data_IF_814211253658
#
_entry.id   IF_814211253658
#
_cell.length_a   1.000
_cell.length_b   1.000
_cell.length_c   1.000
_cell.angle_alpha   90.00
_cell.angle_beta   90.00
_cell.angle_gamma   90.00
#
_symmetry.space_group_name_H-M   'P 1'
#
loop_
_entity.id
_entity.type
_entity.pdbx_description
1 polymer ?
#
# COMPACT_ATOMS: atom_id res chain seq x y z
N UNK A 1 -1.89 -32.32 43.59
CA UNK A 1 -1.93 -33.57 42.59
C UNK A 1 -2.24 -33.38 41.12
N UNK A 2 -3.59 -33.67 41.04
CA UNK A 2 -4.27 -33.27 39.94
C UNK A 2 -3.97 -31.65 39.01
N UNK A 3 -3.27 -30.80 38.86
CA UNK A 3 -2.62 -29.46 38.63
C UNK A 3 -1.26 -29.23 38.21
N UNK A 4 -1.02 -30.37 38.96
CA UNK A 4 0.70 -30.36 38.26
C UNK A 4 0.86 -31.87 36.85
N UNK A 5 -0.56 -32.11 37.04
CA UNK A 5 -0.72 -33.17 35.70
C UNK A 5 -1.14 -32.67 34.29
N UNK A 6 -1.58 -31.36 34.51
CA UNK A 6 -2.31 -30.69 33.30
C UNK A 6 -0.85 -29.85 32.77
N UNK A 7 -0.17 -29.25 33.30
CA UNK A 7 0.89 -28.36 32.94
C UNK A 7 1.84 -29.68 31.80
N UNK A 8 1.89 -30.97 32.40
CA UNK A 8 2.79 -31.92 31.83
C UNK A 8 2.46 -32.38 30.43
N UNK A 9 1.07 -32.70 30.50
CA UNK A 9 -0.18 -32.96 29.47
C UNK A 9 -0.16 -32.18 28.20
N UNK A 10 -0.09 -30.82 28.80
CA UNK A 10 0.18 -29.51 27.80
C UNK A 10 1.39 -29.47 26.90
N UNK A 11 2.53 -29.84 27.90
CA UNK A 11 4.24 -29.83 27.51
C UNK A 11 4.11 -31.38 26.50
N UNK A 12 4.02 -32.18 26.89
CA UNK A 12 3.58 -33.87 26.08
C UNK A 12 2.73 -33.53 24.89
N UNK A 13 1.62 -32.84 25.21
CA UNK A 13 0.92 -32.15 23.84
C UNK A 13 1.47 -31.82 22.54
N UNK A 14 1.83 -30.79 23.10
CA UNK A 14 2.87 -29.69 22.41
C UNK A 14 4.47 -30.78 21.72
N UNK A 15 4.78 -31.82 22.40
CA UNK A 15 5.77 -32.58 21.30
C UNK A 15 4.99 -33.73 20.61
N UNK A 16 3.60 -33.85 21.13
CA UNK A 16 2.87 -34.66 19.91
C UNK A 16 2.29 -34.08 19.09
N UNK A 17 2.15 -33.13 18.96
CA UNK A 17 1.62 -32.03 17.88
C UNK A 17 2.40 -32.23 16.67
N UNK A 18 3.83 -32.71 16.41
CA UNK A 18 4.25 -32.65 15.23
C UNK A 18 3.98 -34.24 15.08
N UNK A 19 4.34 -35.48 15.64
CA UNK A 19 4.22 -36.71 15.41
C UNK A 19 2.74 -37.31 15.59
N UNK A 20 1.93 -37.17 16.18
CA UNK A 20 0.54 -37.50 16.02
C UNK A 20 -0.44 -36.62 16.58
N UNK A 21 -0.73 -35.75 15.72
CA UNK A 21 -1.60 -34.22 16.07
C UNK A 21 -3.35 -34.99 16.41
N UNK A 22 -3.37 -36.35 16.17
CA UNK A 22 -5.17 -36.10 16.93
C UNK A 22 -4.77 -36.77 18.42
N UNK A 23 -3.69 -37.22 19.06
CA UNK A 23 -3.70 -37.71 20.16
C UNK A 23 -3.66 -35.91 20.99
N UNK A 24 -2.56 -35.36 20.36
CA UNK A 24 -2.96 -34.00 20.92
C UNK A 24 -4.07 -33.38 20.83
N UNK A 25 -4.62 -33.79 19.72
CA UNK A 25 -6.03 -32.64 19.79
C UNK A 25 -6.66 -33.33 20.96
N UNK A 26 -7.03 -34.67 21.46
CA UNK A 26 -8.05 -35.13 22.21
C UNK A 26 -7.28 -34.66 23.72
N UNK A 27 -5.85 -34.54 24.06
CA UNK A 27 -5.46 -34.34 25.12
C UNK A 27 -5.81 -32.36 24.91
N UNK A 28 -5.79 -31.97 24.55
CA UNK A 28 -6.15 -30.12 24.46
C UNK A 28 -7.54 -30.32 24.46
N UNK A 29 -8.72 -31.31 24.17
CA UNK A 29 -9.69 -30.88 24.29
C UNK A 29 -10.47 -31.66 25.54
N UNK A 30 -9.82 -32.63 26.32
CA UNK A 30 -9.93 -33.18 27.60
C UNK A 30 -9.91 -31.74 28.80
N UNK A 31 -8.61 -31.17 28.43
CA UNK A 31 -8.24 -30.09 28.97
C UNK A 31 -9.46 -28.49 29.53
N UNK A 32 -9.78 -28.27 27.77
CA UNK A 32 -10.66 -27.56 27.72
C UNK A 32 -12.19 -27.57 28.13
N UNK A 33 -12.35 -29.12 27.92
CA UNK A 33 -14.06 -29.46 28.47
C UNK A 33 -14.74 -29.25 29.93
N UNK A 34 -12.66 -29.20 31.09
CA UNK A 34 -12.84 -28.99 32.35
C UNK A 34 -12.91 -27.25 32.37
N UNK A 35 -14.19 -27.15 33.03
CA UNK A 35 -13.90 -25.40 33.54
C UNK A 35 -12.80 -25.41 34.17
N UNK A 36 -12.44 -24.29 33.72
CA UNK A 36 -10.96 -23.54 34.19
C UNK A 36 -11.49 -22.97 36.38
N UNK A 37 -10.76 -23.21 36.87
CA UNK A 37 -11.54 -23.47 38.12
C UNK A 37 -10.41 -21.43 38.72
N UNK A 38 -11.36 -21.18 39.77
CA UNK A 38 -10.75 -19.76 39.75
C UNK A 38 -9.34 -19.30 39.88
N UNK A 39 -8.41 -20.00 40.31
CA UNK A 39 -6.86 -20.12 40.08
C UNK A 39 -6.47 -19.27 39.13
N UNK A 40 -5.31 -18.79 39.18
CA UNK A 40 -5.18 -17.93 38.10
C UNK A 40 -3.78 -18.81 37.76
N UNK A 41 -3.36 -19.90 37.96
CA UNK A 41 -2.64 -21.06 37.47
C UNK A 41 -3.48 -21.54 36.71
N UNK A 42 -4.69 -22.12 36.54
CA UNK A 42 -5.39 -23.34 36.11
C UNK A 42 -5.94 -21.94 34.99
N UNK A 43 -5.73 -20.75 34.80
CA UNK A 43 -6.72 -20.16 33.74
C UNK A 43 -5.20 -19.99 32.86
N UNK A 44 -3.83 -19.94 33.30
CA UNK A 44 -2.66 -19.80 32.63
C UNK A 44 -2.97 -21.07 31.65
N UNK A 45 -3.00 -22.23 32.23
CA UNK A 45 -3.40 -23.27 31.61
C UNK A 45 -4.31 -23.41 30.48
N UNK A 46 -5.36 -22.88 30.97
CA UNK A 46 -6.33 -22.81 29.89
C UNK A 46 -6.03 -22.27 28.61
N UNK A 47 -5.27 -21.14 29.13
CA UNK A 47 -4.82 -20.45 28.02
C UNK A 47 -4.01 -20.83 26.99
N UNK A 48 -2.91 -21.71 27.45
CA UNK A 48 -1.78 -22.71 26.87
C UNK A 48 -2.37 -23.73 25.97
N UNK A 49 -3.85 -24.30 26.60
CA UNK A 49 -3.93 -25.39 25.68
C UNK A 49 -4.52 -25.04 24.38
N UNK A 50 -5.79 -23.60 25.03
CA UNK A 50 -6.76 -23.29 23.75
C UNK A 50 -5.50 -22.20 23.16
N UNK A 51 -4.58 -21.97 23.27
CA UNK A 51 -3.40 -21.64 22.26
C UNK A 51 -3.01 -22.52 21.02
N UNK A 52 -2.55 -23.50 21.99
CA UNK A 52 -1.61 -24.94 21.34
C UNK A 52 -2.62 -25.66 20.35
N UNK A 53 -4.24 -25.70 20.89
CA UNK A 53 -5.32 -26.36 19.62
C UNK A 53 -5.43 -25.20 18.76
N UNK A 54 -5.43 -24.02 18.56
CA UNK A 54 -5.36 -23.34 17.68
C UNK A 54 -4.28 -23.47 16.51
N UNK A 55 -2.95 -23.66 17.41
CA UNK A 55 -1.96 -23.41 16.39
C UNK A 55 -1.64 -24.53 15.70
N UNK A 56 -2.25 -26.17 16.30
CA UNK A 56 -2.59 -27.65 15.64
C UNK A 56 -3.76 -27.21 14.75
N UNK A 57 -4.85 -26.79 14.98
CA UNK A 57 -5.75 -26.28 13.26
C UNK A 57 -4.80 -25.84 12.50
N UNK A 58 -4.71 -24.20 12.80
CA UNK A 58 -3.78 -23.47 12.00
C UNK A 58 -2.61 -24.48 11.11
N UNK A 59 -1.83 -25.00 11.60
CA UNK A 59 -0.56 -25.88 10.91
C UNK A 59 -1.12 -27.61 10.32
N UNK A 60 -2.73 -27.63 10.38
CA UNK A 60 -3.46 -28.32 9.53
C UNK A 60 -4.37 -27.74 8.52
N UNK A 61 -4.70 -26.42 8.87
CA UNK A 61 -5.30 -26.06 7.80
C UNK A 61 -6.52 -25.78 7.82
N UNK A 62 -7.26 -26.41 9.53
CA UNK A 62 -8.67 -26.84 9.20
C UNK A 62 -9.32 -25.59 10.34
N UNK A 63 -9.60 -24.87 9.18
CA UNK A 63 -10.52 -23.58 9.75
C UNK A 63 -11.57 -23.33 10.23
N UNK A 64 -12.57 -24.55 9.66
CA UNK A 64 -14.23 -24.41 10.30
C UNK A 64 -13.61 -24.71 11.57
N UNK A 65 -12.82 -26.05 12.08
CA UNK A 65 -12.32 -26.65 13.64
C UNK A 65 -11.86 -24.89 14.07
N UNK A 66 -11.12 -24.45 13.88
CA UNK A 66 -10.46 -22.91 14.43
C UNK A 66 -11.84 -21.98 14.43
N UNK A 67 -12.73 -21.95 13.54
CA UNK A 67 -13.41 -20.78 14.21
C UNK A 67 -15.27 -21.71 14.99
N UNK A 68 -15.32 -22.89 14.77
CA UNK A 68 -15.93 -23.64 16.25
C UNK A 68 -15.41 -23.33 17.24
N UNK A 69 -13.98 -23.67 17.63
CA UNK A 69 -13.03 -23.42 18.62
C UNK A 69 -13.29 -22.31 19.37
N UNK A 70 -13.05 -20.71 18.53
CA UNK A 70 -13.37 -19.85 19.06
C UNK A 70 -14.89 -19.70 19.64
N UNK A 71 -16.02 -19.86 18.97
CA UNK A 71 -17.44 -19.93 19.13
C UNK A 71 -17.58 -20.34 20.57
N UNK A 72 -16.93 -21.85 20.57
CA UNK A 72 -17.05 -22.74 21.89
C UNK A 72 -16.66 -21.87 23.30
N UNK A 73 -15.61 -21.46 22.88
CA UNK A 73 -14.64 -20.50 23.93
C UNK A 73 -15.16 -19.32 24.50
N UNK A 74 -15.82 -18.79 23.62
CA UNK A 74 -16.79 -17.36 24.39
C UNK A 74 -17.38 -17.95 25.28
N UNK A 75 -18.11 -18.27 25.83
CA UNK A 75 -19.26 -18.86 27.22
C UNK A 75 -17.99 -18.93 28.36
N UNK A 76 -16.93 -19.64 28.25
CA UNK A 76 -15.74 -20.10 29.03
C UNK A 76 -15.37 -18.79 29.12
N UNK A 77 -14.73 -18.05 27.85
CA UNK A 77 -14.08 -16.44 28.58
C UNK A 77 -14.81 -15.14 29.16
N UNK A 78 -16.46 -15.74 29.30
CA UNK A 78 -17.04 -14.48 29.84
C UNK A 78 -16.78 -14.42 31.34
N UNK A 79 -15.52 -15.52 31.70
CA UNK A 79 -15.80 -15.71 33.35
C UNK A 79 -14.12 -15.51 33.62
N UNK A 80 -13.30 -14.71 32.76
CA UNK A 80 -11.90 -14.05 32.67
C UNK A 80 -12.02 -12.99 32.94
N UNK A 81 -10.85 -12.23 33.36
CA UNK A 81 -10.95 -10.70 33.27
C UNK A 81 -10.67 -10.40 31.73
N UNK A 82 -11.45 -9.32 31.37
CA UNK A 82 -12.03 -8.62 30.69
C UNK A 82 -10.29 -8.04 29.46
N UNK A 83 -9.34 -8.02 30.04
CA UNK A 83 -8.16 -7.35 29.30
C UNK A 83 -7.49 -8.92 28.88
N UNK A 84 -7.57 -10.30 29.58
CA UNK A 84 -7.38 -10.90 29.38
C UNK A 84 -7.99 -12.10 28.11
N UNK A 85 -9.21 -12.00 28.31
CA UNK A 85 -9.91 -12.28 26.69
C UNK A 85 -9.77 -11.30 25.53
N UNK A 86 -9.69 -10.20 25.78
CA UNK A 86 -9.66 -9.49 24.30
C UNK A 86 -8.27 -9.77 24.12
N UNK A 87 -7.11 -10.43 24.78
CA UNK A 87 -5.70 -10.63 24.11
C UNK A 87 -6.13 -11.74 23.28
N UNK A 88 -6.81 -12.85 24.33
CA UNK A 88 -6.79 -14.73 23.74
C UNK A 88 -7.61 -14.58 22.51
N UNK A 89 -8.78 -13.52 22.28
CA UNK A 89 -9.87 -13.50 21.31
C UNK A 89 -8.87 -13.06 19.85
N UNK A 90 -7.99 -11.83 20.06
CA UNK A 90 -7.26 -11.52 19.46
C UNK A 90 -6.11 -12.46 18.60
N UNK A 91 -5.40 -13.01 19.63
CA UNK A 91 -4.21 -14.01 19.42
C UNK A 91 -5.13 -15.12 18.68
N UNK A 92 -5.95 -15.73 19.04
CA UNK A 92 -7.09 -16.70 18.10
C UNK A 92 -7.27 -16.36 16.77
N UNK A 93 -7.79 -15.19 16.92
CA UNK A 93 -7.97 -14.39 15.38
C UNK A 93 -6.65 -14.18 14.38
N UNK A 94 -5.76 -14.06 15.15
CA UNK A 94 -4.20 -14.01 14.08
C UNK A 94 -3.78 -14.94 13.52
N UNK A 95 -4.35 -16.68 14.36
CA UNK A 95 -3.68 -17.75 13.83
C UNK A 95 -4.33 -18.09 12.25
N UNK A 96 -5.81 -17.39 12.49
CA UNK A 96 -6.00 -17.51 10.52
C UNK A 96 -5.68 -16.60 9.80
N UNK A 97 -4.80 -15.87 10.23
CA UNK A 97 -3.65 -14.90 9.04
C UNK A 97 -2.27 -15.93 8.61
N UNK A 98 -2.02 -16.83 9.37
CA UNK A 98 -1.48 -17.66 8.79
C UNK A 98 -1.76 -19.11 7.36
N UNK A 99 -3.39 -18.77 7.16
CA UNK A 99 -3.84 -19.41 6.13
C UNK A 99 -4.33 -19.25 4.80
N UNK A 100 -3.77 -19.49 4.04
CA UNK A 100 -4.38 -19.01 2.77
C UNK A 100 -5.75 -19.33 2.23
N UNK A 101 -6.50 -18.22 1.74
CA UNK A 101 -7.74 -18.12 1.32
C UNK A 101 -8.81 -18.32 2.56
N UNK A 102 -8.71 -17.69 3.74
CA UNK A 102 -9.39 -17.84 4.80
C UNK A 102 -10.42 -16.64 4.96
N UNK A 103 -10.53 -15.85 4.08
CA UNK A 103 -10.69 -14.10 3.83
C UNK A 103 -12.10 -14.16 4.37
N UNK A 104 -13.11 -14.75 4.01
CA UNK A 104 -14.85 -14.77 4.09
C UNK A 104 -15.27 -15.65 5.54
N UNK A 105 -14.42 -16.86 5.60
CA UNK A 105 -14.79 -17.52 7.32
C UNK A 105 -13.95 -16.23 8.17
N UNK A 106 -12.87 -15.55 8.18
CA UNK A 106 -12.08 -14.70 9.06
C UNK A 106 -13.52 -13.20 8.98
N UNK A 107 -14.02 -13.10 8.09
CA UNK A 107 -14.91 -12.29 8.15
C UNK A 107 -16.67 -12.74 9.06
N UNK A 108 -17.08 -13.60 8.51
CA UNK A 108 -18.02 -14.22 9.54
C UNK A 108 -17.63 -14.23 10.95
N UNK A 109 -15.78 -15.00 10.81
CA UNK A 109 -15.87 -15.32 12.21
C UNK A 109 -15.65 -13.81 13.38
N UNK A 110 -15.50 -12.47 12.87
CA UNK A 110 -14.76 -11.53 13.16
C UNK A 110 -16.16 -10.67 13.35
N UNK A 111 -17.58 -10.69 12.70
CA UNK A 111 -18.55 -10.48 12.58
C UNK A 111 -19.29 -10.91 14.36
N UNK A 112 -19.48 -12.48 13.78
CA UNK A 112 -20.05 -12.93 15.08
C UNK A 112 -19.25 -13.08 16.52
N UNK A 113 -17.63 -12.18 16.64
CA UNK A 113 -17.20 -11.44 17.66
C UNK A 113 -17.46 -10.29 17.67
N UNK A 114 -17.68 -9.68 17.20
CA UNK A 114 -18.07 -8.11 17.06
C UNK A 114 -19.38 -8.38 18.20
N UNK A 115 -20.34 -9.13 17.39
CA UNK A 115 -21.78 -8.97 17.88
C UNK A 115 -21.18 -9.70 19.67
N UNK A 116 -21.25 -10.84 19.91
CA UNK A 116 -20.50 -11.16 21.15
C UNK A 116 -20.12 -10.42 22.00
N UNK A 117 -18.76 -9.14 21.39
CA UNK A 117 -18.50 -8.18 22.07
C UNK A 117 -19.06 -7.00 22.64
N UNK A 118 -20.53 -6.59 21.50
CA UNK A 118 -21.27 -5.51 21.62
C UNK A 118 -22.46 -6.06 22.75
N UNK A 119 -22.84 -7.77 23.08
CA UNK A 119 -23.64 -8.29 24.42
C UNK A 119 -22.68 -8.25 25.48
N UNK A 120 -21.48 -8.13 25.39
CA UNK A 120 -21.05 -8.20 26.73
C UNK A 120 -20.45 -6.87 26.74
N UNK A 121 -20.95 -5.83 26.35
CA UNK A 121 -20.91 -4.45 26.57
C UNK A 121 -19.06 -3.97 26.75
N UNK A 122 -18.33 -5.07 26.01
CA UNK A 122 -16.75 -4.46 25.88
C UNK A 122 -16.41 -3.45 24.41
N UNK A 123 -16.79 -2.02 24.47
CA UNK A 123 -16.49 -1.35 23.66
C UNK A 123 -15.32 -1.16 22.70
N UNK A 124 -14.04 -1.32 23.61
CA UNK A 124 -12.92 -1.70 23.50
C UNK A 124 -12.07 -2.62 22.29
N UNK A 125 -12.70 -4.12 22.69
CA UNK A 125 -12.50 -5.37 22.13
C UNK A 125 -13.22 -4.91 21.23
N UNK A 126 -14.66 -4.37 20.80
CA UNK A 126 -15.43 -4.40 19.34
C UNK A 126 -15.02 -3.27 18.72
N UNK A 127 -13.77 -2.57 18.83
CA UNK A 127 -13.33 -1.48 18.28
C UNK A 127 -12.39 -2.18 17.53
N UNK A 128 -11.37 -2.74 18.21
CA UNK A 128 -9.87 -3.58 17.89
C UNK A 128 -10.66 -4.31 16.90
N UNK A 129 -12.07 -4.91 16.86
CA UNK A 129 -12.54 -6.12 16.01
C UNK A 129 -13.28 -5.65 14.67
N UNK A 130 -13.71 -4.20 14.98
CA UNK A 130 -14.01 -3.33 13.69
C UNK A 130 -13.14 -3.01 13.23
N UNK A 131 -11.87 -2.94 13.40
CA UNK A 131 -10.46 -2.29 13.03
C UNK A 131 -10.24 -3.52 11.94
N UNK A 132 -10.24 -4.76 12.42
CA UNK A 132 -9.29 -6.04 12.03
C UNK A 132 -10.61 -6.03 10.84
N UNK A 133 -11.81 -6.06 10.82
CA UNK A 133 -12.93 -6.34 9.73
C UNK A 133 -12.56 -5.69 8.89
N UNK A 134 -12.30 -4.09 9.13
CA UNK A 134 -12.20 -3.42 8.28
C UNK A 134 -10.66 -3.82 7.23
N UNK A 135 -10.11 -4.18 7.84
CA UNK A 135 -8.80 -4.91 7.17
C UNK A 135 -9.02 -5.67 6.20
N UNK A 136 -9.75 -6.69 6.88
CA UNK A 136 -10.17 -7.98 5.69
C UNK A 136 -11.27 -7.65 4.67
N UNK A 137 -12.15 -6.55 5.03
CA UNK A 137 -12.46 -5.97 3.87
C UNK A 137 -11.18 -5.71 2.45
N UNK A 138 -10.79 -4.80 3.17
CA UNK A 138 -9.85 -4.04 2.13
C UNK A 138 -9.03 -5.36 1.24
N UNK A 139 -8.81 -6.74 2.48
CA UNK A 139 -8.26 -7.74 1.10
C UNK A 139 -8.81 -8.30 0.09
N UNK A 140 -10.49 -8.16 0.78
CA UNK A 140 -11.35 -8.68 0.37
C UNK A 140 -11.79 -7.51 -1.52
N UNK A 141 -11.03 -6.38 -1.46
CA UNK A 141 -11.57 -5.69 -1.73
C UNK A 141 -12.99 -4.89 -2.32
N UNK A 142 -13.71 -5.02 -0.93
CA UNK A 142 -15.07 -4.30 -0.64
C UNK A 142 -15.15 -3.26 -0.24
N UNK A 143 -14.69 -2.34 -0.82
CA UNK A 143 -14.03 -0.99 0.13
C UNK A 143 -15.63 0.06 0.36
N UNK A 144 -16.54 -0.10 0.12
CA UNK A 144 -17.87 0.53 0.30
C UNK A 144 -18.57 0.33 1.97
N UNK A 145 -18.04 -1.63 1.96
CA UNK A 145 -18.34 -1.83 3.11
C UNK A 145 -17.17 -1.70 4.21
N UNK A 146 -15.97 -1.37 3.66
CA UNK A 146 -14.60 -0.94 5.02
C UNK A 146 -15.29 0.53 5.21
N UNK A 147 -15.15 1.43 4.33
CA UNK A 147 -16.01 2.87 4.38
C UNK A 147 -17.18 3.26 5.46
N UNK A 148 -18.12 2.20 5.37
CA UNK A 148 -19.46 2.43 6.16
C UNK A 148 -19.03 2.20 7.59
N UNK A 149 -18.21 1.04 7.36
CA UNK A 149 -17.51 0.49 9.26
C UNK A 149 -16.66 1.79 9.63
N UNK A 150 -15.69 2.64 9.15
CA UNK A 150 -15.28 3.34 9.23
C UNK A 150 -15.18 4.60 9.81
N UNK A 151 -16.38 5.03 8.64
CA UNK A 151 -17.43 6.27 9.36
C UNK A 151 -17.79 6.23 10.64
N UNK A 152 -18.61 4.83 10.99
CA UNK A 152 -19.00 4.81 12.21
C UNK A 152 -18.15 4.56 13.42
N UNK A 153 -17.02 4.05 13.01
CA UNK A 153 -16.04 4.09 14.12
C UNK A 153 -15.03 5.58 14.00
N UNK A 154 -15.22 6.66 13.08
CA UNK A 154 -14.68 7.88 13.31
C UNK A 154 -15.24 8.62 14.27
N UNK A 155 -16.75 8.25 14.14
CA UNK A 155 -17.77 9.15 15.31
C UNK A 155 -17.94 9.11 16.34
N UNK A 156 -17.64 7.50 16.28
CA UNK A 156 -17.27 7.07 17.83
C UNK A 156 -16.49 7.63 18.47
N UNK A 157 -14.87 7.15 18.03
CA UNK A 157 -13.61 7.55 18.24
C UNK A 157 -13.45 8.65 18.45
N UNK A 158 -13.92 9.74 17.91
CA UNK A 158 -13.89 11.83 18.51
C UNK A 158 -14.71 11.88 19.47
N UNK A 159 -15.71 11.10 19.96
CA UNK A 159 -16.00 11.18 21.32
C UNK A 159 -15.44 10.34 22.40
N UNK A 160 -15.08 9.58 22.22
CA UNK A 160 -14.28 8.85 23.42
C UNK A 160 -12.87 9.15 23.47
N UNK A 161 -12.42 10.37 22.32
CA UNK A 161 -11.03 10.51 22.36
C UNK A 161 -9.49 9.28 22.00
N UNK A 162 -9.36 8.21 21.95
CA UNK A 162 -8.62 7.43 21.93
C UNK A 162 -8.10 7.80 20.36
N UNK A 163 -6.70 8.37 20.67
CA UNK A 163 -6.13 8.92 19.86
C UNK A 163 -5.51 8.18 18.91
N UNK A 164 -5.03 6.94 20.16
CA UNK A 164 -3.98 5.61 18.87
C UNK A 164 -4.47 5.06 18.07
N UNK A 165 -5.91 4.68 18.68
CA UNK A 165 -7.31 3.53 17.37
C UNK A 165 -7.44 4.23 16.48
N UNK A 166 -7.85 5.59 16.57
CA UNK A 166 -8.47 7.02 15.30
C UNK A 166 -7.33 7.05 14.58
N UNK A 167 -6.03 7.12 14.85
CA UNK A 167 -4.77 6.92 13.77
C UNK A 167 -4.56 5.95 12.97
N UNK A 168 -5.05 4.72 13.70
CA UNK A 168 -5.16 3.43 13.05
C UNK A 168 -6.31 3.56 12.05
N UNK A 169 -7.61 4.12 12.38
CA UNK A 169 -8.34 4.15 11.43
C UNK A 169 -8.48 4.94 9.95
N UNK A 170 -7.70 6.48 10.59
CA UNK A 170 -7.56 7.05 9.55
C UNK A 170 -6.31 7.11 8.42
N UNK A 171 -5.66 6.08 8.96
CA UNK A 171 -4.87 5.77 8.14
C UNK A 171 -5.62 4.46 7.10
N UNK A 172 -6.37 3.70 7.31
CA UNK A 172 -6.83 3.12 6.87
C UNK A 172 -7.96 3.18 6.04
N UNK A 173 -8.76 4.27 6.48
CA UNK A 173 -9.22 5.32 5.64
C UNK A 173 -8.62 5.99 4.55
N UNK A 174 -7.34 6.56 4.48
CA UNK A 174 -6.86 6.87 3.74
C UNK A 174 -6.26 5.77 2.56
N UNK A 175 -6.13 4.57 3.32
CA UNK A 175 -5.62 3.16 2.26
C UNK A 175 -6.84 3.02 1.06
N UNK A 176 -8.01 2.73 1.88
CA UNK A 176 -9.19 2.80 1.36
C UNK A 176 -9.84 3.59 0.25
N UNK A 177 -9.50 5.14 0.52
CA UNK A 177 -9.54 6.20 -0.75
C UNK A 177 -8.67 6.25 -1.57
N UNK A 178 -7.24 5.92 -1.52
CA UNK A 178 -6.23 5.56 -2.28
C UNK A 178 -6.68 3.98 -3.20
N UNK A 179 -7.43 3.16 -2.56
CA UNK A 179 -7.36 2.02 -3.53
C UNK A 179 -8.94 2.29 -4.42
N UNK A 180 -9.56 3.23 -3.99
CA UNK A 180 -10.72 3.32 -4.63
C UNK A 180 -9.84 4.81 -6.51
N UNK A 181 -8.81 5.24 -6.21
CA UNK A 181 -8.55 5.52 -6.77
C UNK A 181 -8.45 7.48 -6.40
N UNK A 182 -9.19 7.84 -5.05
CA UNK A 182 -9.78 8.94 -4.59
C UNK A 182 -8.68 9.64 -3.68
N UNK A 183 -7.90 10.27 -4.25
CA UNK A 183 -6.23 10.66 -3.83
C UNK A 183 -6.60 12.08 -3.21
N UNK A 184 -7.59 12.61 -3.73
CA UNK A 184 -7.24 14.08 -2.64
C UNK A 184 -8.09 13.77 -1.11
N UNK A 185 -9.18 12.49 -1.37
CA UNK A 185 -9.46 12.47 0.12
C UNK A 185 -9.03 11.86 0.89
N UNK A 186 -8.19 10.73 0.44
CA UNK A 186 -7.20 9.63 0.95
C UNK A 186 -6.46 10.95 1.41
N UNK A 187 -5.61 12.12 0.84
CA UNK A 187 -4.76 12.90 1.55
C UNK A 187 -4.91 13.31 2.56
N UNK A 188 -6.80 13.86 2.75
CA UNK A 188 -6.85 14.81 3.84
C UNK A 188 -7.28 13.70 4.86
N UNK A 189 -7.55 12.07 4.54
CA UNK A 189 -7.26 11.40 6.17
C UNK A 189 -5.95 11.20 6.33
N UNK A 190 -5.34 10.71 5.56
CA UNK A 190 -3.55 11.08 6.18
C UNK A 190 -3.45 12.24 6.93
N UNK A 191 -3.44 13.15 6.31
CA UNK A 191 -3.18 14.64 6.56
C UNK A 191 -3.81 14.57 8.19
N UNK A 192 -5.44 14.27 8.93
CA UNK A 192 -6.22 14.10 9.83
C UNK A 192 -5.20 12.98 10.41
N UNK A 193 -4.54 12.20 9.71
CA UNK A 193 -4.04 10.38 10.30
C UNK A 193 -2.37 11.71 11.78
N UNK A 194 -2.29 11.90 10.84
CA UNK A 194 -0.37 12.45 10.94
C UNK A 194 -0.56 14.00 11.81
N UNK A 195 -1.84 14.51 12.19
CA UNK A 195 -1.72 15.72 13.19
C UNK A 195 -2.25 14.59 14.27
N UNK A 196 -3.19 13.89 14.43
CA UNK A 196 -3.67 13.28 15.73
C UNK A 196 -2.57 11.90 15.96
N UNK A 197 -1.59 11.72 15.03
CA UNK A 197 -0.18 11.21 15.46
C UNK A 197 0.74 11.83 16.27
N UNK A 198 0.55 13.31 15.98
CA UNK A 198 1.99 14.05 16.07
C UNK A 198 1.63 14.48 18.18
N UNK A 199 0.19 14.36 18.33
CA UNK A 199 -0.44 14.66 19.45
C UNK A 199 0.16 12.56 20.81
N UNK A 200 0.09 12.28 20.12
CA UNK A 200 0.46 11.32 21.03
C UNK A 200 1.50 10.02 20.53
N UNK A 201 2.29 9.67 21.61
CA UNK A 201 3.29 8.78 21.24
C UNK A 201 2.46 7.83 20.51
N UNK A 202 3.29 7.62 18.78
CA UNK A 202 2.95 6.88 18.14
C UNK A 202 3.29 5.47 18.12
N UNK A 203 3.25 4.25 18.11
CA UNK A 203 4.25 2.89 17.54
C UNK A 203 4.75 3.45 16.70
N UNK A 204 6.08 2.97 16.23
CA UNK A 204 7.09 3.12 15.29
C UNK A 204 6.23 2.08 13.89
N UNK A 205 5.71 0.87 14.43
CA UNK A 205 5.54 0.07 13.43
C UNK A 205 4.20 1.25 12.66
N UNK A 206 3.30 2.02 13.27
CA UNK A 206 2.41 2.46 12.86
C UNK A 206 2.85 3.67 12.12
N UNK A 207 3.69 4.67 13.05
CA UNK A 207 4.50 5.48 12.20
C UNK A 207 4.68 5.12 10.54
N UNK A 208 5.71 3.89 10.60
CA UNK A 208 6.32 3.27 9.24
C UNK A 208 4.97 3.48 8.21
N UNK A 209 4.11 2.67 8.63
CA UNK A 209 2.54 2.73 8.10
C UNK A 209 2.26 3.71 7.36
N UNK A 210 1.93 4.99 8.05
CA UNK A 210 1.97 6.29 7.89
C UNK A 210 2.68 6.63 6.84
N UNK A 211 4.14 6.89 6.96
CA UNK A 211 5.24 7.58 6.38
C UNK A 211 5.54 6.46 4.69
N UNK A 212 4.79 5.15 4.84
CA UNK A 212 5.12 4.09 3.41
C UNK A 212 3.10 4.88 2.74
N UNK A 213 2.46 5.76 2.90
CA UNK A 213 1.00 5.66 2.67
C UNK A 213 1.53 7.17 2.45
N UNK A 214 1.97 7.95 3.22
CA UNK A 214 2.90 9.31 2.53
C UNK A 214 3.07 9.12 1.44
N UNK A 215 4.14 8.31 1.39
CA UNK A 215 5.34 8.43 0.30
C UNK A 215 4.06 7.47 -0.97
N UNK A 216 3.49 6.85 -0.98
CA UNK A 216 2.75 6.20 -2.07
C UNK A 216 1.65 7.66 -2.44
N UNK A 217 0.96 7.82 -1.53
CA UNK A 217 -0.07 9.52 -2.36
C UNK A 217 1.04 10.56 -2.87
N UNK A 218 2.07 11.20 -2.74
CA UNK A 218 3.44 11.74 -3.18
C UNK A 218 3.81 11.11 -4.19
N UNK A 219 3.94 9.59 -4.60
CA UNK A 219 4.10 9.30 -5.99
C UNK A 219 3.60 9.40 -6.90
N UNK A 220 2.03 8.98 -6.47
CA UNK A 220 0.86 9.74 -7.34
C UNK A 220 0.91 11.19 -7.81
N UNK A 221 1.23 11.81 -7.35
CA UNK A 221 1.20 12.77 -8.07
C UNK A 221 2.33 13.22 -8.49
N UNK A 222 3.44 12.27 -8.94
CA UNK A 222 4.85 12.45 -9.41
C UNK A 222 5.69 13.65 -8.64
N UNK A 223 5.48 13.37 -6.89
CA UNK A 223 6.76 13.95 -6.70
C UNK A 223 7.64 13.14 -5.81
N UNK A 224 8.41 11.84 -6.79
CA UNK A 224 8.98 10.74 -6.64
C UNK A 224 10.22 11.50 -5.72
N UNK A 225 10.83 12.66 -5.25
CA UNK A 225 11.78 12.64 -4.81
C UNK A 225 11.22 12.79 -3.15
N UNK A 226 9.72 13.42 -2.52
CA UNK A 226 9.53 13.84 -1.35
C UNK A 226 9.05 11.95 -1.07
N UNK A 227 8.22 11.40 -1.84
CA UNK A 227 8.18 9.71 -2.03
C UNK A 227 9.09 9.04 -1.50
N UNK A 228 10.32 9.14 -2.06
CA UNK A 228 11.68 8.58 -1.70
C UNK A 228 11.94 8.56 -0.45
N UNK A 229 12.14 9.85 0.29
CA UNK A 229 12.56 10.15 1.65
C UNK A 229 11.61 9.84 2.85
N UNK A 230 9.80 9.86 1.94
CA UNK A 230 9.20 8.87 2.91
C UNK A 230 9.33 7.07 2.92
N UNK A 231 9.51 6.73 2.09
CA UNK A 231 9.93 5.49 1.95
C UNK A 231 11.14 4.66 2.58
N UNK A 232 12.04 5.94 2.81
CA UNK A 232 13.57 5.58 3.34
C UNK A 232 12.97 5.62 5.10
N UNK A 233 12.25 6.41 5.72
CA UNK A 233 11.62 6.61 7.08
C UNK A 233 10.99 5.17 7.65
N UNK A 234 9.87 4.72 6.33
CA UNK A 234 9.16 3.70 6.51
C UNK A 234 9.98 2.28 6.89
N UNK A 235 10.75 1.91 5.50
CA UNK A 235 11.97 1.33 5.44
C UNK A 235 12.73 0.89 6.84
N UNK A 236 13.25 1.99 7.60
CA UNK A 236 13.87 2.23 8.63
C UNK A 236 12.76 2.00 9.72
N UNK A 237 12.04 1.98 10.00
CA UNK A 237 10.81 1.77 10.67
C UNK A 237 10.16 0.50 10.95
N UNK A 238 10.26 0.10 9.49
CA UNK A 238 9.88 -1.66 9.62
C UNK A 238 11.22 -2.54 10.06
N UNK A 239 12.45 -2.18 9.52
CA UNK A 239 13.88 -2.97 9.55
C UNK A 239 13.85 -3.20 11.79
N UNK A 240 13.71 -1.55 11.97
CA UNK A 240 13.58 -1.56 13.20
C UNK A 240 12.36 -2.80 13.77
N UNK A 241 11.62 -2.84 13.77
CA UNK A 241 10.41 -4.11 13.63
C UNK A 241 10.14 -5.09 13.33
N UNK A 242 11.48 -5.52 12.78
CA UNK A 242 11.26 -6.65 11.82
C UNK A 242 10.42 -7.31 11.38
N UNK A 243 9.72 -6.66 10.88
CA UNK A 243 9.00 -6.47 9.34
C UNK A 243 9.50 -6.98 8.50
N UNK A 244 9.79 -7.88 8.16
CA UNK A 244 10.62 -8.35 6.57
C UNK A 244 9.97 -8.22 5.37
N UNK A 245 8.45 -8.79 5.41
CA UNK A 245 7.69 -8.59 4.04
C UNK A 245 7.69 -7.10 3.50
N UNK A 246 7.16 -5.93 4.63
CA UNK A 246 7.30 -4.54 4.84
C UNK A 246 7.95 -3.74 4.14
N UNK A 247 8.91 -4.50 4.65
CA UNK A 247 10.15 -3.61 4.39
C UNK A 247 10.80 -3.57 2.95
N UNK A 248 10.45 -5.02 2.19
CA UNK A 248 11.13 -5.26 1.04
C UNK A 248 9.79 -4.73 0.41
N UNK A 249 9.20 -4.39 0.59
CA UNK A 249 7.99 -3.16 -0.08
C UNK A 249 8.30 -2.11 -0.17
N UNK A 250 8.76 -1.38 0.84
CA UNK A 250 9.10 -0.09 1.36
C UNK A 250 10.92 -0.30 0.15
N UNK A 251 11.40 -1.08 0.20
CA UNK A 251 12.83 -1.12 -0.85
C UNK A 251 12.13 -1.04 -2.29
N UNK A 252 11.43 -2.11 -2.45
CA UNK A 252 10.77 -2.09 -3.92
C UNK A 252 10.36 -0.26 -4.36
N UNK A 253 9.25 -0.17 -3.57
CA UNK A 253 8.88 1.72 -4.14
C UNK A 253 10.07 2.47 -3.87
N UNK A 254 10.96 2.31 -3.37
CA UNK A 254 12.43 3.23 -3.25
C UNK A 254 13.26 3.13 -4.24
N UNK A 255 13.20 1.67 -5.26
CA UNK A 255 14.04 1.71 -6.33
C UNK A 255 12.86 2.37 -7.22
N UNK A 256 11.59 2.25 -7.42
CA UNK A 256 10.73 2.69 -8.32
C UNK A 256 10.65 4.17 -8.67
N UNK A 257 10.73 4.88 -7.59
CA UNK A 257 10.85 6.66 -7.42
C UNK A 257 12.13 6.86 -8.26
N UNK A 258 13.21 5.89 -7.64
CA UNK A 258 14.87 6.07 -7.89
C UNK A 258 14.63 5.86 -9.92
N UNK A 259 13.86 4.98 -10.46
CA UNK A 259 14.07 4.31 -11.94
C UNK A 259 12.91 5.53 -12.43
N UNK A 260 11.83 6.28 -11.52
CA UNK A 260 10.97 7.23 -12.48
C UNK A 260 12.05 8.77 -12.68
N UNK A 261 12.62 8.64 -11.48
CA UNK A 261 13.76 9.77 -11.74
C UNK A 261 15.19 9.79 -12.50
N UNK A 262 14.90 8.73 -13.62
CA UNK A 262 16.13 8.44 -14.51
C UNK A 262 17.52 8.44 -13.47
N UNK A 263 17.93 8.28 -12.42
CA UNK A 263 18.98 8.27 -11.44
C UNK A 263 19.84 7.02 -11.70
N UNK A 264 20.97 6.54 -12.53
CA UNK A 264 20.86 5.26 -12.58
C UNK A 264 22.43 4.85 -11.14
N UNK A 265 23.13 5.56 -10.79
CA UNK A 265 23.87 5.52 -10.23
C UNK A 265 23.58 5.50 -8.42
N UNK A 266 22.05 5.96 -8.43
CA UNK A 266 21.10 5.97 -7.15
C UNK A 266 21.17 4.41 -7.45
N UNK A 267 20.06 3.69 -8.40
CA UNK A 267 19.50 2.50 -8.56
C UNK A 267 20.92 1.77 -7.67
N UNK A 268 21.86 1.63 -8.73
CA UNK A 268 23.14 0.70 -8.22
C UNK A 268 24.00 0.73 -6.67
N UNK A 269 23.35 1.46 -6.46
CA UNK A 269 23.99 1.80 -5.11
C UNK A 269 23.29 1.54 -4.04
N UNK A 270 21.83 1.39 -4.22
CA UNK A 270 20.87 1.38 -3.38
C UNK A 270 20.70 -0.49 -3.27
N UNK A 271 20.82 -0.89 -4.97
CA UNK A 271 20.99 -2.38 -4.90
C UNK A 271 22.58 -3.15 -4.40
N UNK A 272 23.70 -2.47 -4.46
CA UNK A 272 24.61 -2.75 -3.44
C UNK A 272 24.28 -2.50 -1.85
N UNK A 273 23.65 -1.96 -1.45
CA UNK A 273 23.42 -1.52 -0.35
C UNK A 273 23.07 -2.46 1.18
N UNK A 274 23.37 -2.32 2.49
CA UNK A 274 23.17 -3.23 3.11
C UNK A 274 21.81 -4.05 3.37
N UNK A 275 20.78 -2.89 3.11
CA UNK A 275 19.34 -3.51 2.99
C UNK A 275 18.65 -4.71 2.30
N UNK A 276 19.38 -4.06 1.09
CA UNK A 276 19.04 -4.61 -0.35
C UNK A 276 19.64 -6.26 -0.28
N UNK A 277 21.20 -6.63 0.06
CA UNK A 277 21.17 -7.66 0.59
C UNK A 277 20.75 -8.82 1.74
N UNK A 278 20.14 -7.89 2.81
CA UNK A 278 19.64 -8.67 3.72
C UNK A 278 18.13 -8.97 3.31
N UNK A 279 17.68 -7.82 2.20
CA UNK A 279 16.05 -8.69 1.67
C UNK A 279 16.47 -9.18 -0.05
N UNK A 280 17.72 -10.00 0.19
CA UNK A 280 17.59 -10.03 -1.23
C UNK A 280 16.65 -11.17 -1.61
N UNK A 281 15.65 -11.41 -2.97
CA UNK A 281 15.07 -12.23 -2.95
C UNK A 281 14.07 -11.52 -4.94
N UNK A 282 13.16 -12.70 -4.87
CA UNK A 282 12.62 -12.17 -6.30
C UNK A 282 12.22 -11.09 -6.80
N UNK A 283 11.21 -10.60 -5.49
CA UNK A 283 11.24 -9.23 -5.84
C UNK A 283 11.71 -8.35 -6.28
N UNK A 284 12.94 -7.64 -5.78
CA UNK A 284 14.05 -7.15 -5.79
C UNK A 284 15.00 -7.04 -7.33
N UNK A 285 15.13 -8.69 -7.87
CA UNK A 285 15.64 -9.24 -8.79
C UNK A 285 14.73 -8.80 -9.97
N UNK A 286 13.32 -8.17 -9.76
CA UNK A 286 12.31 -7.91 -10.81
C UNK A 286 12.68 -6.47 -10.76
N UNK A 287 12.78 -5.72 -9.97
CA UNK A 287 13.14 -3.95 -9.80
C UNK A 287 14.78 -3.82 -10.42
N UNK A 288 15.47 -4.79 -10.79
CA UNK A 288 16.63 -4.88 -11.34
C UNK A 288 16.53 -4.95 -12.64
N UNK A 289 15.58 -6.06 -12.72
CA UNK A 289 15.63 -6.39 -14.33
C UNK A 289 14.49 -4.83 -14.81
N UNK A 290 13.97 -4.62 -14.67
CA UNK A 290 13.05 -3.10 -14.76
C UNK A 290 14.24 -1.84 -14.91
N UNK A 291 14.95 -1.66 -14.00
CA UNK A 291 15.94 -0.92 -14.24
C UNK A 291 16.90 -1.21 -15.52
N UNK A 292 17.50 -2.36 -15.77
CA UNK A 292 18.15 -2.51 -16.79
C UNK A 292 17.54 -1.75 -18.25
N UNK A 293 16.06 -2.74 -18.10
CA UNK A 293 15.70 -2.18 -19.50
C UNK A 293 15.26 -1.27 -19.83
N UNK A 294 14.57 -0.20 -18.83
CA UNK A 294 14.63 1.17 -18.65
C UNK A 294 15.81 1.95 -18.77
N UNK A 295 17.30 1.23 -18.19
CA UNK A 295 18.45 1.98 -18.43
C UNK A 295 18.81 1.91 -20.33
N UNK A 296 18.72 0.85 -20.31
CA UNK A 296 19.44 0.60 -22.10
C UNK A 296 17.94 1.07 -23.18
N UNK A 297 16.66 1.72 -22.92
CA UNK A 297 15.42 2.04 -22.94
C UNK A 297 15.51 1.42 -24.27
N UNK A 298 15.15 -0.36 -23.61
CA UNK A 298 14.67 -1.18 -24.70
C UNK A 298 13.60 -1.54 -24.18
N UNK A 299 12.08 -1.38 -24.90
CA UNK A 299 11.18 -2.08 -25.01
C UNK A 299 11.19 -3.17 -24.65
N UNK A 300 11.73 -4.22 -25.33
CA UNK A 300 11.55 -5.66 -25.69
C UNK A 300 12.53 -6.42 -24.39
N UNK A 301 13.40 -5.55 -23.77
CA UNK A 301 13.97 -6.25 -22.24
C UNK A 301 12.72 -6.06 -21.65
N UNK A 302 12.01 -4.59 -21.34
CA UNK A 302 11.29 -4.13 -20.67
C UNK A 302 10.13 -5.34 -20.30
N UNK A 303 9.17 -5.23 -21.55
CA UNK A 303 8.53 -6.45 -21.90
C UNK A 303 8.97 -7.56 -21.55
N UNK A 304 9.99 -8.31 -21.94
CA UNK A 304 10.83 -9.73 -21.26
C UNK A 304 10.11 -9.55 -19.56
N UNK A 305 10.94 -8.69 -18.97
CA UNK A 305 11.23 -8.28 -17.67
C UNK A 305 9.77 -8.78 -17.12
N UNK A 306 8.86 -7.69 -17.63
CA UNK A 306 7.38 -7.97 -17.13
C UNK A 306 6.31 -9.13 -17.19
N UNK A 307 7.43 -9.75 -18.21
CA UNK A 307 6.31 -11.20 -18.30
C UNK A 307 7.30 -12.36 -17.57
N UNK A 308 8.54 -12.67 -17.45
CA UNK A 308 9.46 -13.28 -16.41
C UNK A 308 8.92 -12.62 -15.21
N UNK A 309 8.77 -11.73 -14.67
CA UNK A 309 8.22 -11.45 -13.28
C UNK A 309 6.66 -10.77 -13.17
N UNK A 310 5.96 -11.99 -13.63
CA UNK A 310 4.60 -11.31 -13.26
C UNK A 310 3.71 -11.41 -12.52
N UNK A 311 4.69 -12.29 -11.38
CA UNK A 311 3.94 -12.46 -10.11
C UNK A 311 4.53 -11.33 -9.09
N UNK A 312 5.34 -11.45 -8.99
CA UNK A 312 6.24 -10.46 -8.15
C UNK A 312 5.56 -8.88 -8.56
N UNK A 313 5.95 -8.67 -9.53
CA UNK A 313 5.45 -7.08 -10.11
C UNK A 313 3.66 -6.93 -10.61
N UNK A 314 3.07 -7.97 -10.39
CA UNK A 314 1.72 -8.01 -10.84
C UNK A 314 1.25 -8.05 -9.38
N UNK A 315 1.68 -8.70 -8.18
CA UNK A 315 1.00 -8.42 -6.95
C UNK A 315 0.49 -7.48 -6.26
N UNK A 316 1.12 -6.47 -6.49
CA UNK A 316 1.24 -4.74 -5.83
C UNK A 316 0.29 -3.85 -6.82
N UNK A 317 -0.61 -3.47 -6.67
CA UNK A 317 -1.59 -2.49 -7.80
C UNK A 317 -0.47 -1.37 -8.16
N UNK A 318 -0.33 -0.50 -6.82
CA UNK A 318 0.76 0.45 -6.60
C UNK A 318 2.08 0.32 -7.32
N UNK A 319 2.73 -0.63 -7.52
CA UNK A 319 3.82 -1.13 -8.52
C UNK A 319 3.47 -1.23 -9.84
N UNK A 320 2.08 -1.79 -10.23
CA UNK A 320 2.03 -2.23 -11.65
C UNK A 320 1.39 -1.12 -12.18
N UNK A 321 0.69 -0.11 -11.74
CA UNK A 321 0.06 1.41 -12.12
C UNK A 321 1.53 2.46 -12.92
N UNK A 322 2.77 2.11 -11.60
CA UNK A 322 3.70 3.17 -11.86
C UNK A 322 4.36 2.48 -13.30
N UNK A 323 4.75 0.88 -13.74
CA UNK A 323 5.04 0.67 -14.29
C UNK A 323 4.52 0.31 -16.11
N UNK A 324 3.36 0.94 -15.45
CA UNK A 324 2.59 0.88 -17.09
C UNK A 324 3.07 2.34 -17.41
N UNK A 325 2.97 3.51 -16.45
CA UNK A 325 3.38 4.58 -16.84
C UNK A 325 4.52 5.37 -17.16
N UNK A 326 5.67 4.00 -16.40
CA UNK A 326 7.06 4.03 -17.03
C UNK A 326 6.87 3.16 -18.50
N UNK A 327 6.43 2.42 -18.35
CA UNK A 327 6.38 2.02 -20.45
C UNK A 327 5.97 3.13 -21.40
N UNK A 328 4.92 3.89 -20.38
CA UNK A 328 4.27 4.82 -21.78
C UNK A 328 5.49 6.06 -21.97
N UNK A 329 6.05 6.75 -20.64
CA UNK A 329 6.98 7.21 -21.00
C UNK A 329 8.46 6.86 -21.84
N UNK A 330 8.54 5.83 -21.44
CA UNK A 330 9.84 5.14 -22.29
C UNK A 330 9.31 4.79 -23.57
N UNK A 331 8.19 4.66 -24.08
CA UNK A 331 7.31 4.76 -25.24
C UNK A 331 7.65 6.07 -25.79
N UNK A 332 7.18 7.16 -25.69
CA UNK A 332 6.84 8.30 -25.80
C UNK A 332 8.83 8.84 -26.01
N UNK A 333 9.48 8.62 -25.13
CA UNK A 333 10.85 9.41 -25.44
C UNK A 333 11.45 8.13 -26.66
N UNK A 334 10.91 7.35 -27.15
CA UNK A 334 11.45 6.18 -28.54
C UNK A 334 10.82 6.76 -29.65
N UNK A 335 9.92 6.97 -29.61
CA UNK A 335 9.05 7.47 -30.51
C UNK A 335 9.62 9.01 -30.81
N UNK A 336 10.09 10.13 -30.16
CA UNK A 336 10.29 11.27 -30.42
C UNK A 336 11.82 11.28 -30.68
N UNK A 337 12.60 10.27 -30.12
CA UNK A 337 13.81 9.83 -30.67
C UNK A 337 14.20 9.27 -32.57
N UNK A 338 13.26 8.36 -32.91
CA UNK A 338 12.63 8.19 -34.26
C UNK A 338 12.30 9.20 -34.60
N UNK A 339 11.65 10.18 -34.54
CA UNK A 339 10.97 11.26 -35.09
C UNK A 339 11.86 12.29 -35.52
N UNK A 340 12.53 12.41 -34.45
CA UNK A 340 13.82 13.79 -34.35
C UNK A 340 14.03 14.09 -35.63
N UNK A 341 14.67 13.16 -36.22
CA UNK A 341 15.34 13.45 -38.07
C UNK A 341 14.50 13.81 -38.97
N UNK A 342 12.91 13.43 -38.92
CA UNK A 342 12.27 13.34 -39.85
C UNK A 342 11.42 14.93 -39.82
N UNK A 343 11.10 15.23 -40.81
CA UNK A 343 10.47 16.47 -41.05
C UNK A 343 9.00 16.29 -41.86
N UNK A 344 8.86 14.56 -42.16
CA UNK A 344 7.53 13.72 -42.16
C UNK A 344 8.11 12.35 -42.40
N UNK A 345 7.08 11.48 -41.98
CA UNK A 345 7.60 10.14 -41.61
C UNK A 345 6.34 8.99 -41.67
N UNK A 346 6.18 8.05 -42.30
CA UNK A 346 5.19 7.41 -42.70
C UNK A 346 4.69 6.17 -41.05
N UNK A 347 3.74 6.08 -40.55
CA UNK A 347 3.47 5.75 -39.43
C UNK A 347 3.47 4.23 -39.67
N UNK A 348 3.81 3.56 -40.62
CA UNK A 348 4.18 2.32 -40.65
C UNK A 348 6.10 2.21 -40.29
N UNK A 349 6.75 3.08 -40.82
CA UNK A 349 7.89 2.88 -40.85
C UNK A 349 8.58 2.90 -39.25
N UNK A 350 7.81 4.13 -38.41
CA UNK A 350 8.03 4.16 -37.66
C UNK A 350 7.42 2.77 -36.38
N UNK A 351 6.40 1.92 -36.77
CA UNK A 351 5.97 0.86 -36.00
C UNK A 351 6.89 -0.08 -36.41
N UNK A 352 7.35 0.02 -37.52
CA UNK A 352 8.46 -1.09 -37.34
C UNK A 352 9.51 -0.49 -37.25
N UNK A 353 9.94 0.21 -36.75
CA UNK A 353 11.36 1.15 -36.23
C UNK A 353 11.72 0.37 -34.48
N UNK A 354 10.27 0.39 -33.79
CA UNK A 354 9.80 0.46 -32.57
C UNK A 354 9.05 -0.78 -32.12
N UNK A 355 8.81 -1.67 -33.12
CA UNK A 355 8.44 -3.15 -33.17
C UNK A 355 7.11 -3.18 -32.60
N UNK A 356 6.43 -2.11 -32.56
CA UNK A 356 4.50 -2.51 -32.54
C UNK A 356 3.82 -2.33 -33.58
N UNK A 357 2.80 -2.45 -32.85
CA UNK A 357 1.67 -2.32 -34.38
C UNK A 357 1.14 -0.83 -34.74
N UNK A 358 0.99 -0.68 -35.85
CA UNK A 358 0.99 0.82 -36.51
C UNK A 358 -0.29 1.24 -36.04
N UNK A 359 -1.64 0.79 -35.59
CA UNK A 359 -2.68 1.08 -34.81
C UNK A 359 -2.04 1.61 -32.96
N UNK A 360 -1.80 1.40 -32.57
CA UNK A 360 -1.05 1.40 -31.83
C UNK A 360 -0.18 2.71 -31.21
N UNK A 361 0.83 2.80 -32.34
CA UNK A 361 1.75 3.62 -32.34
C UNK A 361 0.78 5.47 -33.02
N UNK A 362 -0.27 5.33 -33.64
CA UNK A 362 -1.32 6.02 -34.10
C UNK A 362 -1.24 6.55 -33.06
N UNK A 363 -2.12 6.06 -32.30
CA UNK A 363 -3.18 6.56 -31.18
C UNK A 363 -2.21 6.84 -30.39
N UNK A 364 -0.81 6.45 -30.05
CA UNK A 364 0.06 7.14 -29.26
C UNK A 364 0.54 8.26 -29.73
N UNK A 365 1.27 8.84 -31.32
CA UNK A 365 1.10 9.94 -31.73
C UNK A 365 0.45 10.54 -31.58
N UNK A 366 -1.66 10.54 -31.86
CA UNK A 366 -2.20 11.50 -31.52
C UNK A 366 -1.97 12.08 -30.30
N UNK A 367 -2.10 11.01 -29.22
CA UNK A 367 -1.95 11.74 -27.75
C UNK A 367 -0.57 12.62 -27.78
N UNK A 368 -0.05 12.02 -28.07
CA UNK A 368 1.69 13.06 -27.61
C UNK A 368 1.08 14.30 -28.87
N UNK A 369 0.61 14.51 -29.67
CA UNK A 369 0.33 15.74 -30.16
C UNK A 369 -1.09 16.57 -29.96
N UNK A 370 -1.92 16.01 -28.87
CA UNK A 370 -2.62 16.50 -28.07
C UNK A 370 -2.02 17.40 -27.09
N UNK A 371 -1.32 16.01 -25.97
CA UNK A 371 -0.45 16.66 -25.07
C UNK A 371 0.94 17.85 -25.54
N UNK A 372 0.94 18.14 -26.45
CA UNK A 372 1.88 19.37 -27.01
C UNK A 372 3.36 18.58 -26.71
N UNK A 373 3.52 17.63 -26.48
CA UNK A 373 4.79 16.84 -26.79
C UNK A 373 5.37 16.48 -27.62
N UNK A 374 4.67 16.93 -29.39
CA UNK A 374 5.01 16.58 -30.58
C UNK A 374 4.19 18.03 -31.23
N UNK A 375 5.23 18.54 -31.61
CA UNK A 375 4.04 19.54 -32.51
C UNK A 375 4.33 19.38 -33.81
N UNK A 376 2.64 18.86 -34.48
CA UNK A 376 2.89 18.15 -36.43
C UNK A 376 1.27 17.85 -35.96
N UNK A 377 1.37 17.23 -37.18
CA UNK A 377 -0.23 16.93 -37.99
C UNK A 377 -0.50 15.41 -38.42
N UNK A 378 -1.27 14.66 -37.82
CA UNK A 378 -1.18 13.33 -37.92
C UNK A 378 -2.43 13.12 -39.48
N UNK A 379 -2.00 12.58 -40.69
CA UNK A 379 -2.48 12.82 -42.00
C UNK A 379 -2.85 10.70 -41.57
N UNK A 380 -4.47 10.49 -41.21
CA UNK A 380 -4.89 9.25 -41.01
C UNK A 380 -4.95 8.68 -42.52
N UNK A 381 -5.41 9.46 -43.20
CA UNK A 381 -5.85 9.23 -44.59
C UNK A 381 -4.55 8.46 -45.71
N UNK A 382 -3.43 9.33 -45.44
CA UNK A 382 -2.25 8.92 -46.24
C UNK A 382 -1.40 8.27 -44.90
N UNK A 383 -1.33 7.97 -44.02
CA UNK A 383 -0.31 6.78 -43.08
C UNK A 383 0.91 7.77 -42.22
N UNK A 384 0.38 9.45 -42.34
CA UNK A 384 1.93 9.90 -42.63
C UNK A 384 1.58 11.10 -40.83
N UNK A 385 3.15 11.07 -40.57
CA UNK A 385 3.11 11.97 -39.47
C UNK A 385 4.02 13.21 -39.88
N UNK A 386 3.52 14.79 -40.33
CA UNK A 386 3.81 15.59 -40.64
C UNK A 386 4.50 16.49 -39.18
N UNK A 387 5.89 16.48 -39.30
CA UNK A 387 6.52 17.28 -37.71
C UNK A 387 6.67 18.51 -38.06
N UNK A 388 6.32 19.48 -37.28
CA UNK A 388 6.98 20.81 -37.75
C UNK A 388 7.85 21.01 -36.70
N UNK A 389 8.84 22.08 -36.99
CA UNK A 389 10.24 22.53 -35.98
C UNK A 389 9.39 23.55 -34.79
N UNK A 390 9.60 23.63 -33.56
CA UNK A 390 9.37 24.52 -32.65
C UNK A 390 9.85 26.00 -33.33
N UNK A 391 8.75 26.46 -33.53
CA UNK A 391 9.21 28.07 -33.51
C UNK A 391 9.86 28.54 -32.53
N UNK A 392 11.54 29.17 -32.89
CA UNK A 392 12.01 29.49 -31.63
C UNK A 392 10.98 30.85 -31.21
N UNK A 393 10.64 30.96 -29.86
CA UNK A 393 10.32 32.31 -29.18
C UNK A 393 11.16 33.31 -29.29
N UNK A 394 10.96 34.14 -30.12
CA UNK A 394 11.68 35.40 -30.62
C UNK A 394 11.45 36.49 -28.77
N UNK A 395 12.69 36.27 -28.09
CA UNK A 395 12.92 36.55 -26.77
C UNK A 395 12.94 38.53 -27.50
N UNK A 396 13.21 38.71 -28.31
CA UNK A 396 13.41 39.98 -28.65
C UNK A 396 11.76 40.50 -28.55
N UNK A 397 10.96 40.11 -29.02
CA UNK A 397 9.40 40.51 -29.12
C UNK A 397 8.50 40.21 -27.83
N UNK A 398 9.39 39.13 -26.55
CA UNK A 398 8.31 39.19 -25.72
C UNK A 398 8.98 40.35 -24.94
N UNK A 399 10.35 40.58 -25.27
CA UNK A 399 11.18 41.93 -24.38
C UNK A 399 10.57 42.81 -25.12
N UNK A 400 10.02 43.39 -26.07
CA UNK A 400 9.63 44.27 -26.65
C UNK A 400 8.17 44.62 -26.04
N UNK A 401 6.89 43.66 -25.95
CA UNK A 401 6.28 43.90 -25.10
C UNK A 401 6.43 44.46 -24.15
N UNK A 402 6.63 43.71 -23.15
CA UNK A 402 6.90 43.75 -22.11
C UNK A 402 7.53 44.88 -21.19
N UNK A 403 8.18 45.96 -22.50
CA UNK A 403 9.00 47.28 -22.54
C UNK A 403 8.05 48.42 -22.95
N UNK A 404 7.15 47.78 -23.43
CA UNK A 404 5.79 48.83 -23.98
C UNK A 404 4.89 48.85 -22.63
N UNK A 405 4.96 47.85 -21.87
CA UNK A 405 3.64 47.36 -21.15
C UNK A 405 3.95 48.36 -19.67
N UNK A 406 5.33 48.41 -19.58
CA UNK A 406 6.21 49.22 -18.72
C UNK A 406 6.03 50.60 -19.35
N UNK A 407 6.21 51.28 -20.15
CA UNK A 407 5.96 52.20 -20.70
C UNK A 407 4.24 53.04 -20.30
N UNK A 408 3.71 52.22 -21.28
CA UNK A 408 2.31 52.61 -20.15
C UNK A 408 2.05 52.91 -18.95
N UNK A 409 2.94 51.90 -18.10
CA UNK A 409 2.57 52.10 -16.60
C UNK A 409 3.10 53.59 -15.92
N UNK A 410 4.34 53.79 -17.08
CA UNK A 410 5.22 55.16 -16.48
C UNK A 410 4.29 56.46 -17.10
N UNK A 411 3.37 56.28 -18.30
CA UNK A 411 2.46 57.28 -18.90
C UNK A 411 1.25 57.53 -17.97
N UNK A 412 0.69 56.04 -17.33
CA UNK A 412 -0.37 56.01 -16.09
C UNK A 412 0.29 57.07 -15.14
N UNK A 413 1.29 56.51 -14.90
CA UNK A 413 1.55 57.48 -13.24
C UNK A 413 1.97 58.75 -13.96
N UNK A 414 2.37 59.16 -14.53
CA UNK A 414 2.83 60.92 -14.96
C UNK A 414 1.29 61.34 -15.18
N UNK A 415 0.63 60.58 -15.83
CA UNK A 415 -0.85 61.65 -15.84
C UNK A 415 -1.20 61.32 -14.60
N UNK A 416 -2.07 60.80 -13.99
CA UNK A 416 -2.38 60.52 -12.39
C UNK A 416 -1.56 61.52 -11.53
N UNK A 417 -0.62 62.20 -11.65
CA UNK A 417 0.87 63.07 -10.64
C UNK A 417 0.35 64.21 -11.31
N UNK A 418 0.32 64.75 -13.06
CA UNK A 418 -0.31 66.08 -13.88
C UNK A 418 -1.56 66.10 -13.18
N UNK A 419 -2.41 65.18 -13.10
CA UNK A 419 -3.81 65.74 -13.20
C UNK A 419 -3.91 65.98 -11.22
N UNK A 420 -3.51 65.95 -10.53
CA UNK A 420 -2.99 66.18 -9.07
C UNK A 420 -2.38 67.53 -8.79
N UNK A 421 -1.73 68.05 -9.55
CA UNK A 421 -0.96 69.25 -9.61
C UNK A 421 -2.09 70.19 -10.35
N UNK A 422 -3.21 69.95 -10.99
CA UNK A 422 -4.39 70.51 -11.23
C UNK A 422 -5.50 70.88 -10.82
N UNK A 423 -5.78 70.66 -9.29
CA UNK A 423 -6.35 70.42 -8.41
C UNK A 423 -5.80 71.22 -7.78
#
# INVERSE_FOLDING_TARGET
MAQEDNAKRIEEAKKLSKDEPAKAEKIYQDILSKQPGTNDRAAREFESALLGLGELYRDHKRTQDLATLIQQTREVLTSFARAKTAKLVRQLLDLFTAIPNTTDTQISVTKSCIDWAVSQRQGFLRQNLEVRLVGLHMAKQSYYDALTLINGLLKELKRLDDKLVLVEVQLLESRVYHSLGNVPKGRAALTSARTSAASVYCPPLLQAGLDMQSGQLHAEDSDFNTAYSYFIEAMEGYHSQDSPVKATSALQYMLLCKIMLNLKDDVDQLMTGKHALKYAGANLDAMKAVARAHNNRSLEEYESALHNYRRELGSDRFIASHLRRLYDSMLEQNLIKVIEPFSRVEISHVASMVGLDAQQVERKLGQMILDKVIIGVLDQGAGVLIVFEESERDKGYDAALETIGKLGSVVDVLYANQASLLE
#
